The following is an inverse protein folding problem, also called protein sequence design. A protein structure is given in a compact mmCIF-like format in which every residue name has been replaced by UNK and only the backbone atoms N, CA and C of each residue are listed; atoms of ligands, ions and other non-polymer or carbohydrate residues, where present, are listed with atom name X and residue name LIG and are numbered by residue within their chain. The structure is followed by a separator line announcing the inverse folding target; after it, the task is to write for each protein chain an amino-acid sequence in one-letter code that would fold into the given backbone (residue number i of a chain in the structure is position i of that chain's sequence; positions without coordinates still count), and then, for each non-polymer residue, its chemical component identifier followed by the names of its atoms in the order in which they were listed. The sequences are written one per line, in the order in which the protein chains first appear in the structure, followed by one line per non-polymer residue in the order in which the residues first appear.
data_IF_024129971455
#
_entry.id   IF_024129971455
#
_cell.length_a   1.000
_cell.length_b   1.000
_cell.length_c   1.000
_cell.angle_alpha   90.00
_cell.angle_beta   90.00
_cell.angle_gamma   90.00
#
_symmetry.space_group_name_H-M   'P 1'
#
loop_
_entity.id
_entity.type
_entity.pdbx_description
1 polymer ?
#
# COMPACT_ATOMS: atom_id res chain seq x y z
N UNK A 1 25.33 -34.60 -27.12
CA UNK A 1 26.49 -34.41 -27.05
C UNK A 1 26.47 -32.51 -27.68
N UNK A 2 26.76 -31.77 -26.41
CA UNK A 2 27.70 -31.58 -25.48
C UNK A 2 26.74 -31.02 -23.78
N UNK A 3 26.98 -31.60 -23.13
CA UNK A 3 26.72 -31.65 -22.13
C UNK A 3 27.12 -30.50 -21.35
N UNK A 4 26.55 -29.17 -21.03
CA UNK A 4 27.13 -28.03 -19.79
C UNK A 4 27.13 -28.38 -18.61
N UNK A 5 28.19 -29.69 -17.91
CA UNK A 5 28.41 -30.01 -16.75
C UNK A 5 28.55 -29.16 -16.02
N UNK A 6 27.66 -28.07 -15.79
CA UNK A 6 28.14 -26.68 -14.71
C UNK A 6 26.63 -26.63 -14.09
N UNK A 7 26.26 -27.67 -13.55
CA UNK A 7 25.15 -27.69 -12.55
C UNK A 7 25.30 -27.38 -10.87
N UNK A 8 25.60 -26.48 -10.57
CA UNK A 8 24.86 -25.67 -9.64
C UNK A 8 25.41 -26.93 -8.24
N UNK A 9 26.46 -27.06 -7.72
CA UNK A 9 26.97 -28.96 -7.20
C UNK A 9 28.13 -28.55 -6.49
N UNK A 10 29.06 -27.72 -7.01
CA UNK A 10 30.72 -27.58 -6.40
C UNK A 10 31.20 -26.28 -5.62
N UNK A 11 30.35 -25.49 -5.43
CA UNK A 11 30.58 -24.24 -4.32
C UNK A 11 30.03 -24.91 -2.96
N UNK A 12 30.43 -25.52 -2.02
CA UNK A 12 30.03 -25.67 -0.82
C UNK A 12 30.04 -24.36 -0.35
N UNK A 13 29.05 -24.03 0.27
CA UNK A 13 28.35 -22.55 0.40
C UNK A 13 28.36 -22.30 1.79
N UNK A 14 30.31 -22.45 1.96
CA UNK A 14 30.52 -22.06 3.23
C UNK A 14 29.65 -21.09 4.14
N UNK A 15 29.45 -20.31 3.37
CA UNK A 15 28.27 -18.84 4.01
C UNK A 15 26.50 -19.15 4.47
N UNK A 16 26.19 -20.32 3.92
CA UNK A 16 24.91 -21.12 3.94
C UNK A 16 24.97 -21.62 5.23
N UNK A 17 24.78 -21.28 7.13
CA UNK A 17 25.23 -22.23 8.02
C UNK A 17 23.40 -22.29 8.46
N UNK A 18 22.19 -21.82 7.75
CA UNK A 18 20.85 -22.39 8.76
C UNK A 18 20.47 -21.85 7.70
N UNK A 19 19.15 -22.69 7.56
CA UNK A 19 17.91 -22.30 6.65
C UNK A 19 16.69 -22.71 7.70
N UNK A 20 15.72 -21.50 7.20
CA UNK A 20 14.64 -21.56 8.08
C UNK A 20 13.60 -21.25 7.00
N UNK A 21 12.64 -22.49 7.02
CA UNK A 21 11.36 -22.59 6.39
C UNK A 21 10.24 -22.30 7.09
N UNK A 22 9.31 -21.14 6.06
CA UNK A 22 7.66 -20.64 6.69
C UNK A 22 7.48 -21.67 6.77
N UNK A 23 7.29 -23.13 5.55
CA UNK A 23 6.48 -23.91 5.70
C UNK A 23 6.84 -25.24 6.55
N UNK A 24 5.40 -25.83 7.11
CA UNK A 24 5.57 -26.53 7.84
C UNK A 24 6.17 -28.00 7.15
N UNK A 25 5.90 -28.29 6.21
CA UNK A 25 6.61 -29.11 5.16
C UNK A 25 7.78 -28.89 4.39
N UNK A 26 8.44 -29.46 4.91
CA UNK A 26 10.16 -29.83 4.52
C UNK A 26 10.64 -30.80 4.22
N UNK A 27 11.76 -31.80 3.61
CA UNK A 27 12.27 -32.37 3.60
C UNK A 27 13.12 -32.47 4.63
N UNK A 28 12.95 -32.91 5.69
CA UNK A 28 13.89 -33.32 7.00
C UNK A 28 15.66 -33.80 6.77
N UNK A 29 16.03 -34.10 5.19
CA UNK A 29 17.14 -34.75 4.47
C UNK A 29 17.93 -33.89 4.38
N UNK A 30 18.58 -32.84 4.32
CA UNK A 30 19.57 -31.98 4.02
C UNK A 30 20.68 -32.07 5.16
N UNK A 31 22.12 -31.67 3.95
CA UNK A 31 23.41 -31.17 4.97
C UNK A 31 23.45 -29.88 5.59
N UNK A 32 22.21 -29.16 6.24
CA UNK A 32 22.00 -27.91 6.41
C UNK A 32 21.52 -28.09 7.77
N UNK A 33 21.73 -27.30 9.28
CA UNK A 33 20.48 -27.58 10.40
C UNK A 33 19.27 -26.59 9.86
N UNK A 34 18.46 -27.46 9.11
CA UNK A 34 16.89 -26.68 8.76
C UNK A 34 16.40 -26.32 10.06
N UNK A 35 15.55 -25.22 10.03
CA UNK A 35 14.54 -24.87 11.32
C UNK A 35 13.37 -24.72 10.81
N UNK A 36 12.43 -24.88 11.54
CA UNK A 36 10.57 -24.57 11.24
C UNK A 36 10.82 -22.82 11.59
N UNK A 37 9.90 -22.30 11.25
CA UNK A 37 9.66 -20.56 11.44
C UNK A 37 8.80 -20.64 13.01
N UNK A 38 8.23 -21.94 12.62
CA UNK A 38 7.66 -22.17 14.61
C UNK A 38 8.36 -22.67 15.69
N UNK A 39 9.42 -23.79 14.92
CA UNK A 39 10.75 -24.25 15.91
C UNK A 39 11.36 -22.82 16.72
N UNK A 40 12.00 -21.88 15.66
CA UNK A 40 12.43 -20.64 16.05
C UNK A 40 11.78 -19.66 17.17
N UNK A 41 10.69 -19.89 16.93
CA UNK A 41 9.62 -18.78 17.90
C UNK A 41 9.31 -19.79 19.22
N UNK A 42 9.02 -20.84 19.33
CA UNK A 42 9.13 -21.72 20.73
C UNK A 42 10.63 -21.45 21.37
N UNK A 43 11.69 -21.04 20.22
CA UNK A 43 12.62 -21.33 21.07
C UNK A 43 12.65 -19.89 21.95
N UNK A 44 12.43 -18.37 20.62
CA UNK A 44 12.05 -17.61 21.27
C UNK A 44 11.65 -17.24 22.99
N UNK A 45 10.21 -17.50 22.84
CA UNK A 45 9.56 -17.91 23.76
C UNK A 45 10.38 -18.33 24.99
N UNK A 46 10.75 -19.91 25.57
CA UNK A 46 11.96 -20.34 25.78
C UNK A 46 12.69 -19.08 26.10
N UNK A 47 13.41 -18.66 25.82
CA UNK A 47 14.69 -17.89 26.34
C UNK A 47 14.19 -16.50 26.97
N UNK A 48 12.92 -15.86 26.18
CA UNK A 48 12.17 -15.10 26.92
C UNK A 48 11.32 -15.28 28.02
N UNK A 49 11.11 -16.86 28.49
CA UNK A 49 10.57 -16.56 29.94
C UNK A 49 11.47 -16.86 30.20
N UNK A 50 12.67 -17.52 30.48
CA UNK A 50 13.89 -17.17 31.41
C UNK A 50 14.84 -15.96 31.63
N UNK A 51 14.33 -14.66 31.07
CA UNK A 51 14.79 -13.56 31.38
C UNK A 51 15.66 -13.11 30.01
N UNK A 52 15.79 -14.13 29.44
CA UNK A 52 16.40 -13.54 28.14
C UNK A 52 16.15 -12.82 27.11
N UNK A 53 16.55 -11.08 27.57
CA UNK A 53 16.23 -9.85 26.67
C UNK A 53 17.23 -9.01 25.85
N UNK A 54 18.31 -10.22 25.73
CA UNK A 54 19.39 -9.69 25.06
C UNK A 54 19.01 -9.07 23.77
N UNK A 55 18.16 -9.08 22.72
CA UNK A 55 17.38 -9.03 21.75
C UNK A 55 17.37 -7.27 21.67
N UNK A 56 17.10 -6.52 22.78
CA UNK A 56 16.48 -5.45 23.48
C UNK A 56 17.55 -4.25 23.37
N UNK A 57 18.90 -5.27 23.95
CA UNK A 57 19.83 -4.34 24.07
C UNK A 57 20.87 -4.27 22.59
N UNK A 58 20.69 -5.27 21.80
CA UNK A 58 20.86 -5.35 20.42
C UNK A 58 20.05 -4.74 19.54
N UNK A 59 18.68 -3.76 19.73
CA UNK A 59 18.41 -3.14 19.06
C UNK A 59 18.51 -2.09 19.17
N UNK A 60 19.48 -1.52 20.58
CA UNK A 60 19.40 -0.57 20.47
C UNK A 60 21.07 0.01 20.20
N UNK A 61 22.03 -1.09 19.65
CA UNK A 61 23.05 -0.85 19.25
C UNK A 61 22.83 -0.41 17.45
N UNK A 62 21.77 -0.19 17.00
CA UNK A 62 21.61 -0.34 15.99
C UNK A 62 21.34 1.34 15.13
N UNK A 63 22.47 1.40 14.15
CA UNK A 63 22.92 2.81 14.00
C UNK A 63 21.87 3.32 12.45
N UNK A 64 22.31 4.98 12.36
CA UNK A 64 20.71 5.83 11.10
C UNK A 64 21.32 5.09 9.61
N UNK A 65 23.03 4.33 9.60
CA UNK A 65 23.38 4.22 8.57
C UNK A 65 23.43 2.75 8.59
N UNK A 66 23.07 2.13 9.27
CA UNK A 66 22.77 0.46 9.05
C UNK A 66 21.89 0.34 8.12
N UNK A 67 22.45 -0.55 7.00
CA UNK A 67 21.43 -1.33 6.30
C UNK A 67 20.80 -2.61 6.42
N UNK A 68 19.52 -1.90 6.39
CA UNK A 68 17.74 -2.59 6.57
C UNK A 68 17.98 -3.58 4.94
N UNK A 69 17.59 -2.87 4.29
CA UNK A 69 17.15 -3.97 3.15
C UNK A 69 17.95 -3.54 1.49
N UNK A 70 18.48 -4.28 1.03
CA UNK A 70 18.54 -4.50 -0.53
C UNK A 70 17.23 -4.46 -1.44
N UNK A 71 17.00 -4.19 -2.37
CA UNK A 71 15.78 -4.07 -3.13
C UNK A 71 16.69 -4.01 -4.46
N UNK A 72 15.66 -4.86 -5.37
CA UNK A 72 16.49 -5.57 -6.75
C UNK A 72 15.37 -4.80 -7.55
N UNK A 73 16.31 -3.72 -8.39
CA UNK A 73 15.29 -3.44 -9.72
C UNK A 73 15.69 -3.71 -10.67
N UNK A 74 14.79 -3.71 -12.13
CA UNK A 74 14.96 -4.05 -13.53
C UNK A 74 15.78 -3.09 -14.10
N UNK A 75 16.81 -2.74 -14.11
CA UNK A 75 17.56 -1.71 -14.53
C UNK A 75 17.01 -1.57 -15.65
N UNK A 76 17.16 -0.55 -16.75
CA UNK A 76 17.58 -0.30 -18.36
C UNK A 76 18.69 -1.27 -18.83
N UNK A 77 19.41 -1.40 -17.91
CA UNK A 77 21.00 -2.14 -18.16
C UNK A 77 21.19 -3.47 -18.50
N UNK A 78 20.11 -4.21 -19.07
CA UNK A 78 19.70 -5.63 -18.46
C UNK A 78 20.14 -6.77 -16.90
N UNK A 79 21.42 -5.51 -16.39
CA UNK A 79 21.36 -5.83 -15.07
C UNK A 79 20.82 -5.79 -13.93
N UNK A 80 20.23 -6.53 -12.88
CA UNK A 80 19.40 -5.74 -11.92
C UNK A 80 20.35 -5.08 -10.71
N UNK A 81 19.92 -3.67 -10.69
CA UNK A 81 20.77 -3.50 -9.49
C UNK A 81 20.05 -3.19 -7.96
N UNK A 82 20.82 -3.40 -7.35
CA UNK A 82 20.36 -3.74 -5.81
C UNK A 82 20.32 -2.07 -5.36
N UNK A 83 19.53 -1.76 -4.89
CA UNK A 83 19.28 -0.55 -3.94
C UNK A 83 19.13 -0.80 -2.44
N UNK A 84 20.77 -0.44 -2.21
CA UNK A 84 20.78 -0.28 -0.79
C UNK A 84 20.12 1.07 0.31
N UNK A 85 18.76 0.44 1.23
CA UNK A 85 18.00 1.24 1.84
C UNK A 85 18.64 1.11 3.82
N UNK A 86 19.22 2.12 4.08
CA UNK A 86 19.21 1.96 5.16
C UNK A 86 18.17 2.92 6.39
N UNK A 87 18.79 2.23 7.70
CA UNK A 87 17.35 3.06 8.99
C UNK A 87 17.38 4.23 8.78
N UNK A 88 18.26 5.40 8.02
CA UNK A 88 18.03 6.92 7.96
C UNK A 88 16.87 6.96 7.12
N UNK A 89 16.76 5.94 6.07
CA UNK A 89 15.58 6.33 4.84
C UNK A 89 14.28 5.77 5.22
N UNK A 90 14.24 5.00 5.88
CA UNK A 90 12.69 4.62 6.51
C UNK A 90 12.42 5.60 7.76
N UNK A 91 12.96 5.72 8.92
CA UNK A 91 12.62 6.82 9.64
C UNK A 91 12.46 8.13 9.42
N UNK A 92 13.13 8.96 7.86
CA UNK A 92 12.48 10.14 7.34
C UNK A 92 11.11 9.95 7.01
N UNK A 93 10.91 9.01 5.86
CA UNK A 93 9.70 8.85 5.43
C UNK A 93 8.37 8.72 6.79
N UNK A 94 8.70 7.72 7.55
CA UNK A 94 7.84 7.64 8.72
C UNK A 94 7.87 9.31 9.55
N UNK A 95 8.91 9.75 9.33
CA UNK A 95 8.61 11.14 10.53
C UNK A 95 7.65 12.54 9.47
N UNK A 96 8.02 12.44 8.31
CA UNK A 96 7.48 13.71 7.22
C UNK A 96 6.39 13.09 6.34
N UNK A 97 6.19 11.66 6.52
CA UNK A 97 4.96 11.39 5.42
C UNK A 97 3.77 12.03 6.36
N UNK A 98 3.48 11.39 8.06
CA UNK A 98 2.11 11.27 8.43
C UNK A 98 1.26 12.63 8.49
N UNK A 99 2.50 13.83 9.01
CA UNK A 99 2.05 15.01 8.88
C UNK A 99 1.85 15.69 7.64
N UNK A 100 2.45 15.58 6.66
CA UNK A 100 1.94 16.17 5.09
C UNK A 100 0.72 15.21 5.06
N UNK A 101 0.42 14.06 5.15
CA UNK A 101 -0.65 13.60 4.50
C UNK A 101 -2.14 13.52 5.87
N UNK A 102 -1.84 14.18 6.90
CA UNK A 102 -2.72 14.22 7.95
C UNK A 102 -2.92 12.71 8.55
N UNK A 103 -2.02 11.27 8.45
CA UNK A 103 -1.99 10.51 9.55
C UNK A 103 -2.38 10.53 10.49
N UNK A 104 -3.19 9.51 10.90
CA UNK A 104 -3.07 9.49 12.59
C UNK A 104 -3.99 7.92 12.78
N UNK A 105 -3.82 7.45 14.26
CA UNK A 105 -4.64 6.55 14.98
C UNK A 105 -5.77 6.45 14.47
N UNK A 106 -6.84 6.97 14.12
CA UNK A 106 -8.12 6.47 13.58
C UNK A 106 -8.18 6.07 12.53
N UNK A 107 -6.62 6.14 11.57
CA UNK A 107 -7.03 5.44 10.02
C UNK A 107 -7.03 4.21 10.76
N UNK A 108 -7.70 3.56 9.10
CA UNK A 108 -7.50 2.07 8.76
C UNK A 108 -7.04 1.95 7.36
N UNK A 109 -5.88 1.79 7.41
CA UNK A 109 -4.82 1.36 6.65
C UNK A 109 -5.34 -0.16 5.32
N UNK A 110 -5.40 -0.32 4.57
CA UNK A 110 -5.79 -1.30 3.70
C UNK A 110 -4.36 -1.97 2.73
N UNK A 111 -3.87 -2.33 3.26
CA UNK A 111 -2.41 -3.26 2.34
C UNK A 111 -2.82 -3.81 1.07
N UNK A 112 -2.90 -3.42 -0.28
CA UNK A 112 -3.19 -4.44 -1.35
C UNK A 112 -1.72 -4.42 -2.26
N UNK A 113 -0.72 -3.71 -1.76
CA UNK A 113 0.62 -4.13 -2.59
C UNK A 113 1.24 -5.12 -2.24
N UNK A 114 2.36 -5.41 -2.68
CA UNK A 114 2.89 -6.74 -1.98
C UNK A 114 3.94 -6.36 -0.92
N UNK A 115 4.08 -6.39 0.09
CA UNK A 115 4.85 -6.09 1.23
C UNK A 115 6.32 -6.11 1.04
N UNK A 116 6.65 -6.65 0.07
CA UNK A 116 8.28 -7.08 -0.40
C UNK A 116 8.81 -5.97 -1.28
N UNK A 117 7.74 -4.71 -1.76
CA UNK A 117 7.76 -3.38 -2.59
C UNK A 117 7.84 -2.78 -1.61
N UNK A 118 8.60 -1.88 -1.75
CA UNK A 118 9.46 -0.90 -1.08
C UNK A 118 8.69 -0.01 -0.43
N UNK A 119 7.69 0.53 -1.75
CA UNK A 119 6.40 1.24 -1.85
C UNK A 119 5.73 0.93 -0.84
N UNK A 120 5.16 -0.47 -0.51
CA UNK A 120 4.34 -1.10 0.59
C UNK A 120 4.81 -0.96 1.71
N UNK A 121 6.09 -1.28 2.04
CA UNK A 121 6.71 -2.01 3.12
C UNK A 121 6.91 -0.34 3.85
N UNK A 122 6.96 0.85 3.22
CA UNK A 122 7.06 1.93 4.08
C UNK A 122 6.12 2.46 4.25
N UNK A 123 4.44 2.05 3.69
CA UNK A 123 3.36 2.56 3.90
C UNK A 123 2.74 2.14 5.35
N UNK A 124 3.21 0.30 5.12
CA UNK A 124 2.86 -0.34 6.36
C UNK A 124 3.56 -0.13 7.52
N UNK A 125 5.22 0.38 7.43
CA UNK A 125 5.91 1.02 8.58
C UNK A 125 5.28 2.57 9.06
N UNK A 126 4.47 3.39 8.05
CA UNK A 126 3.85 4.42 8.96
C UNK A 126 2.53 4.19 9.74
N UNK A 127 1.62 3.21 8.92
CA UNK A 127 0.47 2.87 9.44
C UNK A 127 0.89 2.98 11.11
N UNK A 128 2.31 1.76 10.93
CA UNK A 128 2.88 1.22 12.52
C UNK A 128 2.70 2.27 13.05
N UNK A 129 3.73 3.14 12.86
CA UNK A 129 4.00 4.13 13.61
C UNK A 129 3.17 5.06 13.79
N UNK A 130 1.78 5.10 13.11
CA UNK A 130 0.88 6.55 13.69
C UNK A 130 -0.01 5.90 14.39
N UNK A 131 0.40 4.11 14.68
CA UNK A 131 -1.05 3.74 15.30
C UNK A 131 -2.16 3.35 14.69
N UNK A 132 -2.06 3.21 13.24
CA UNK A 132 -3.47 3.47 12.43
C UNK A 132 -3.50 1.51 12.55
N UNK A 133 -4.81 1.27 12.31
CA UNK A 133 -5.02 -0.25 11.99
C UNK A 133 -4.67 -0.43 10.71
N UNK A 134 -4.07 -2.22 10.51
CA UNK A 134 -4.04 -2.50 9.37
C UNK A 134 -4.53 -3.65 8.76
N UNK A 135 -5.32 -3.45 7.40
CA UNK A 135 -5.84 -4.75 6.94
C UNK A 135 -5.37 -5.14 5.59
N UNK A 136 -4.95 -6.68 5.40
CA UNK A 136 -4.56 -6.96 4.43
C UNK A 136 -5.35 -7.52 3.02
N UNK A 137 -5.26 -6.98 2.17
CA UNK A 137 -6.04 -7.69 0.70
C UNK A 137 -5.26 -7.93 0.07
N UNK A 138 -6.00 -8.27 -1.65
CA UNK A 138 -5.02 -8.76 -3.00
C UNK A 138 -5.59 -7.48 -4.14
N UNK A 139 -4.58 -7.00 -4.77
CA UNK A 139 -4.81 -6.14 -5.97
C UNK A 139 -5.49 -6.85 -7.42
N UNK A 140 -7.05 -7.68 -6.64
CA UNK A 140 -7.92 -8.38 -7.71
C UNK A 140 -8.98 -8.20 -7.48
N UNK A 141 -9.43 -7.50 -8.36
CA UNK A 141 -11.00 -7.11 -8.26
C UNK A 141 -11.73 -7.36 -7.05
N UNK A 142 -11.66 -9.46 -7.39
CA UNK A 142 -12.55 -9.90 -6.40
C UNK A 142 -12.39 -10.03 -5.32
N UNK A 143 -11.42 -9.68 -4.85
CA UNK A 143 -10.87 -9.63 -3.58
C UNK A 143 -11.19 -8.18 -2.87
N UNK A 144 -10.84 -7.39 -3.92
CA UNK A 144 -10.47 -6.54 -3.54
C UNK A 144 -12.19 -5.63 -3.23
N UNK A 145 -12.93 -5.72 -3.82
CA UNK A 145 -13.98 -4.66 -3.85
C UNK A 145 -15.04 -4.98 -2.70
N UNK A 146 -14.81 -6.28 -2.41
CA UNK A 146 -15.37 -7.05 -1.02
C UNK A 146 -14.29 -6.81 0.71
N UNK A 147 -13.24 -6.55 0.24
CA UNK A 147 -12.55 -6.15 1.05
C UNK A 147 -13.01 -4.36 1.51
N UNK A 148 -12.97 -3.56 0.31
CA UNK A 148 -13.38 -2.47 0.63
C UNK A 148 -14.42 -1.84 1.00
N UNK A 149 -15.50 -2.94 1.03
CA UNK A 149 -16.74 -2.69 1.35
C UNK A 149 -16.92 -3.17 2.99
N UNK A 150 -16.31 -4.24 3.48
CA UNK A 150 -16.20 -4.73 4.63
C UNK A 150 -15.35 -4.03 5.69
N UNK A 151 -14.36 -3.32 5.32
CA UNK A 151 -13.17 -3.01 5.86
C UNK A 151 -13.23 -1.54 5.88
N UNK A 152 -14.01 -0.69 4.90
CA UNK A 152 -14.04 0.69 5.03
C UNK A 152 -12.88 1.47 5.31
N UNK A 153 -11.55 0.98 4.22
CA UNK A 153 -10.31 1.40 4.74
C UNK A 153 -10.33 3.40 4.81
N UNK A 154 -9.89 4.08 4.81
CA UNK A 154 -9.72 5.67 5.39
C UNK A 154 -8.38 6.15 4.00
N UNK A 155 -7.54 4.70 4.35
CA UNK A 155 -5.88 5.41 3.31
C UNK A 155 -5.71 4.03 3.01
N UNK A 156 -5.45 4.16 1.71
CA UNK A 156 -4.64 3.08 0.67
C UNK A 156 -3.89 3.56 0.07
N UNK A 157 -2.39 2.42 0.16
CA UNK A 157 -1.50 2.92 -1.06
C UNK A 157 -1.32 2.36 -2.13
N UNK A 158 -1.49 2.96 -3.41
CA UNK A 158 -2.46 2.39 -4.53
C UNK A 158 -1.12 2.68 -5.92
N UNK A 159 -1.63 2.41 -6.56
CA UNK A 159 -0.94 2.69 -8.05
C UNK A 159 -2.14 2.99 -9.28
N UNK A 160 -1.90 3.56 -10.18
CA UNK A 160 -2.89 3.78 -11.19
C UNK A 160 -3.84 3.04 -11.40
N UNK A 161 -2.79 1.78 -12.30
CA UNK A 161 -3.49 0.68 -12.53
C UNK A 161 -4.78 -0.14 -11.71
N UNK A 162 -4.41 -0.07 -10.05
CA UNK A 162 -5.66 -1.01 -9.52
C UNK A 162 -6.85 0.23 -9.67
N UNK A 163 -6.80 1.63 -9.61
CA UNK A 163 -8.09 2.33 -9.93
C UNK A 163 -8.75 2.41 -11.20
N UNK A 164 -7.66 2.11 -12.11
CA UNK A 164 -8.40 1.93 -13.68
C UNK A 164 -9.04 0.69 -13.13
N UNK A 165 -8.59 -0.67 -12.80
CA UNK A 165 -9.06 -2.11 -12.53
C UNK A 165 -10.74 -1.51 -11.76
N UNK A 166 -10.64 -0.75 -10.51
CA UNK A 166 -11.52 -0.30 -9.85
C UNK A 166 -12.97 -0.19 -10.38
N UNK A 167 -12.50 1.04 -11.70
CA UNK A 167 -13.20 1.83 -11.77
C UNK A 167 -13.71 1.53 -13.35
N UNK A 168 -13.10 0.55 -14.08
CA UNK A 168 -13.74 -0.38 -14.76
C UNK A 168 -14.99 -1.56 -14.00
N UNK A 169 -14.57 -2.06 -12.92
CA UNK A 169 -15.40 -2.81 -12.22
C UNK A 169 -16.94 -2.14 -11.94
N UNK A 170 -16.73 -0.43 -11.36
CA UNK A 170 -17.76 -0.01 -10.72
C UNK A 170 -18.26 0.36 -12.24
N UNK A 171 -18.00 0.55 -13.23
CA UNK A 171 -19.03 0.92 -14.48
C UNK A 171 -19.15 0.16 -15.49
N UNK A 172 -19.24 -1.44 -14.89
CA UNK A 172 -19.62 -2.52 -15.70
C UNK A 172 -20.52 -3.21 -14.92
N UNK A 173 -20.78 -2.87 -13.61
CA UNK A 173 -21.92 -3.14 -12.54
C UNK A 173 -22.78 -2.36 -12.90
N UNK A 174 -22.73 -0.82 -13.37
CA UNK A 174 -23.63 0.45 -13.74
C UNK A 174 -24.16 0.09 -15.00
N UNK A 175 -23.43 -0.50 -15.73
CA UNK A 175 -23.96 -0.76 -17.17
C UNK A 175 -24.90 -2.02 -17.04
N UNK A 176 -24.32 -3.26 -16.23
CA UNK A 176 -26.05 -3.72 -15.91
C UNK A 176 -27.26 -3.83 -15.23
N UNK A 177 -26.83 -2.74 -14.49
CA UNK A 177 -28.52 -1.75 -14.16
C UNK A 177 -29.46 -1.75 -15.03
N UNK A 178 -30.11 -1.36 -14.61
CA UNK A 178 -31.57 -0.96 -15.49
C UNK A 178 -31.47 0.59 -16.26
N UNK A 179 -32.01 1.23 -17.24
CA UNK A 179 -31.64 2.16 -17.86
C UNK A 179 -32.11 3.50 -16.90
N UNK A 180 -32.90 3.50 -16.02
CA UNK A 180 -32.47 4.56 -14.87
C UNK A 180 -31.68 4.35 -13.89
N UNK A 181 -31.43 2.85 -12.96
CA UNK A 181 -30.12 3.47 -13.17
C UNK A 181 -28.67 3.56 -13.72
N UNK A 182 -28.61 3.55 -14.60
CA UNK A 182 -27.94 4.07 -15.71
C UNK A 182 -27.88 5.64 -15.33
N UNK A 183 -29.05 6.18 -15.79
CA UNK A 183 -29.15 7.72 -15.52
C UNK A 183 -28.67 8.08 -14.53
N UNK A 184 -28.89 7.84 -13.45
CA UNK A 184 -29.05 7.92 -11.83
C UNK A 184 -27.34 8.32 -11.79
N UNK A 185 -26.88 7.37 -12.23
CA UNK A 185 -25.09 6.76 -11.97
C UNK A 185 -24.64 7.86 -12.53
N UNK A 186 -25.24 7.89 -14.06
CA UNK A 186 -24.20 9.32 -14.71
C UNK A 186 -24.30 10.65 -14.34
N UNK A 187 -25.71 10.71 -14.23
CA UNK A 187 -26.02 12.37 -13.43
C UNK A 187 -25.18 12.31 -12.22
N UNK A 188 -25.32 11.17 -11.34
CA UNK A 188 -23.97 11.29 -9.72
C UNK A 188 -22.65 11.70 -10.26
N UNK A 189 -22.13 10.92 -11.13
CA UNK A 189 -20.93 11.43 -11.69
C UNK A 189 -20.68 12.72 -12.01
N UNK A 190 -21.41 13.15 -13.18
CA UNK A 190 -21.10 14.82 -13.61
C UNK A 190 -21.33 15.34 -12.43
N UNK A 191 -22.22 15.85 -11.64
CA UNK A 191 -22.24 16.48 -10.44
C UNK A 191 -21.14 16.48 -9.37
N UNK A 192 -20.44 15.16 -9.01
CA UNK A 192 -19.43 14.98 -8.92
C UNK A 192 -18.14 15.58 -8.98
N UNK A 193 -18.45 15.43 -10.54
CA UNK A 193 -16.89 16.18 -11.32
C UNK A 193 -17.08 17.22 -11.22
N UNK A 194 -18.13 18.06 -11.14
CA UNK A 194 -18.51 19.02 -11.38
C UNK A 194 -18.06 20.06 -9.94
N UNK A 195 -18.20 19.19 -8.66
CA UNK A 195 -18.16 19.94 -7.64
C UNK A 195 -16.60 19.97 -7.11
N UNK A 196 -15.68 18.67 -7.53
CA UNK A 196 -14.94 18.65 -7.32
C UNK A 196 -14.11 19.35 -8.03
N UNK A 197 -13.91 19.42 -9.19
CA UNK A 197 -13.45 20.59 -9.87
C UNK A 197 -13.48 22.14 -9.00
N UNK A 198 -14.68 22.33 -9.36
CA UNK A 198 -14.46 23.86 -8.02
C UNK A 198 -14.38 23.43 -6.71
N UNK A 199 -14.18 22.66 -5.91
CA UNK A 199 -13.58 22.49 -4.90
C UNK A 199 -11.95 22.90 -5.22
N UNK A 200 -11.64 22.13 -5.61
CA UNK A 200 -9.98 22.19 -6.27
C UNK A 200 -9.46 23.32 -6.27
N UNK A 201 -10.41 24.12 -7.43
CA UNK A 201 -9.97 25.44 -7.91
C UNK A 201 -9.97 26.50 -6.37
N UNK A 202 -10.77 25.98 -5.54
CA UNK A 202 -11.17 26.96 -3.99
C UNK A 202 -10.06 26.72 -2.70
N UNK A 203 -9.68 25.29 -3.19
CA UNK A 203 -8.66 24.69 -2.07
C UNK A 203 -7.39 25.07 -2.91
N UNK A 204 -6.72 25.24 -3.86
CA UNK A 204 -5.50 25.55 -4.83
C UNK A 204 -4.90 24.13 -5.04
N UNK A 205 -6.03 22.97 -5.44
CA UNK A 205 -5.52 21.64 -5.24
C UNK A 205 -5.43 21.12 -6.85
N UNK A 206 -6.33 21.92 -7.88
CA UNK A 206 -6.09 21.86 -9.17
C UNK A 206 -5.22 21.73 -10.07
N UNK A 207 -4.20 21.42 -11.00
CA UNK A 207 -3.22 21.91 -11.72
C UNK A 207 -3.83 22.92 -12.16
N UNK A 208 -2.71 23.99 -12.47
CA UNK A 208 -2.53 24.77 -13.57
C UNK A 208 -1.59 24.64 -14.05
N UNK A 209 -1.42 24.15 -15.29
CA UNK A 209 -0.30 23.75 -16.58
C UNK A 209 0.23 25.12 -17.53
N UNK A 210 -0.78 26.06 -17.64
CA UNK A 210 -0.47 27.42 -18.53
C UNK A 210 -0.39 28.76 -17.72
N UNK A 211 -0.42 28.80 -16.73
CA UNK A 211 -0.86 29.86 -15.92
C UNK A 211 -0.83 29.88 -14.34
N UNK A 212 -0.15 31.07 -13.74
CA UNK A 212 0.29 31.00 -12.49
C UNK A 212 -1.12 30.57 -11.49
N UNK A 213 -2.18 31.74 -11.61
CA UNK A 213 -3.37 32.31 -11.02
C UNK A 213 -4.52 31.18 -11.64
N UNK A 214 -6.00 31.04 -10.71
CA UNK A 214 -6.93 31.11 -11.65
C UNK A 214 -7.49 32.70 -12.07
N UNK A 215 -8.90 32.83 -12.65
CA UNK A 215 -9.10 33.48 -12.73
C UNK A 215 -10.19 34.37 -12.00
N UNK A 216 -10.44 35.26 -11.40
CA UNK A 216 -11.50 35.90 -10.58
C UNK A 216 -13.33 35.38 -10.72
N UNK A 217 -13.54 35.15 -12.41
CA UNK A 217 -14.83 34.39 -12.45
C UNK A 217 -14.68 33.13 -12.40
N UNK A 218 -13.58 32.46 -12.57
CA UNK A 218 -13.72 31.10 -12.29
C UNK A 218 -13.48 30.85 -10.84
N UNK A 219 -12.93 31.35 -9.64
CA UNK A 219 -13.03 31.61 -8.36
C UNK A 219 -14.55 31.59 -8.27
N UNK A 220 -15.34 32.59 -8.71
CA UNK A 220 -16.51 32.98 -8.38
C UNK A 220 -17.39 32.10 -8.33
N UNK A 221 -17.63 30.96 -10.04
CA UNK A 221 -17.95 30.17 -10.58
C UNK A 221 -17.85 29.06 -9.53
N UNK A 222 -16.87 29.06 -9.19
CA UNK A 222 -16.34 27.23 -8.00
C UNK A 222 -17.33 27.63 -6.80
N UNK A 223 -17.10 29.17 -6.33
CA UNK A 223 -17.87 29.38 -5.14
C UNK A 223 -19.55 29.13 -5.51
N UNK A 224 -20.21 29.62 -6.03
CA UNK A 224 -21.48 29.40 -6.87
C UNK A 224 -21.60 27.59 -6.75
N UNK A 225 -21.00 27.14 -7.84
CA UNK A 225 -21.52 25.55 -7.68
C UNK A 225 -20.67 24.92 -6.33
N UNK A 226 -20.11 25.10 -5.42
CA UNK A 226 -20.01 24.38 -4.21
C UNK A 226 -21.20 24.99 -3.76
N UNK A 227 -21.76 25.99 -3.48
CA UNK A 227 -22.65 26.39 -2.09
C UNK A 227 -23.74 25.82 -3.31
N UNK A 228 -24.33 25.77 -4.44
CA UNK A 228 -25.34 24.70 -5.09
C UNK A 228 -25.45 23.49 -5.07
N UNK A 229 -24.50 22.90 -5.11
CA UNK A 229 -23.75 21.10 -4.80
C UNK A 229 -23.58 20.75 -3.59
N UNK A 230 -23.25 21.85 -2.55
CA UNK A 230 -23.16 21.39 -1.57
C UNK A 230 -24.61 20.59 -0.60
N UNK A 231 -25.44 20.93 -1.09
CA UNK A 231 -26.88 20.00 -0.32
C UNK A 231 -26.87 19.26 -1.24
N UNK A 232 -26.17 18.45 -2.43
CA UNK A 232 -26.69 17.47 -3.08
C UNK A 232 -25.70 16.29 -2.99
N UNK A 233 -24.35 17.18 -2.06
CA UNK A 233 -23.18 16.20 -1.68
C UNK A 233 -24.10 14.96 -0.71
N UNK A 234 -25.07 15.84 0.24
CA UNK A 234 -25.88 14.81 1.30
C UNK A 234 -26.39 14.01 0.81
N UNK A 235 -27.29 14.32 -0.61
CA UNK A 235 -28.42 13.04 -1.48
C UNK A 235 -27.57 11.75 -2.09
N UNK A 236 -26.72 12.79 -2.72
CA UNK A 236 -25.79 11.58 -3.67
C UNK A 236 -25.09 10.58 -2.86
N UNK A 237 -24.63 11.21 -1.67
CA UNK A 237 -23.92 9.95 -0.74
C UNK A 237 -25.27 8.89 -0.19
N UNK A 238 -26.21 8.80 -0.26
CA UNK A 238 -27.47 8.31 -0.12
C UNK A 238 -27.87 7.69 -1.21
N UNK A 239 -27.40 8.07 -2.68
CA UNK A 239 -27.76 7.33 -3.60
C UNK A 239 -26.98 6.27 -3.83
N UNK A 240 -25.47 6.48 -3.49
CA UNK A 240 -24.57 5.63 -3.40
C UNK A 240 -24.74 4.23 -2.60
N UNK A 241 -25.30 4.95 -1.42
CA UNK A 241 -25.98 3.63 -0.66
C UNK A 241 -27.25 3.09 -0.84
N UNK A 242 -27.86 3.00 -2.32
CA UNK A 242 -28.84 2.83 -3.11
C UNK A 242 -28.62 1.29 -4.00
N UNK A 243 -27.17 2.50 -4.42
CA UNK A 243 -26.39 1.32 -5.21
C UNK A 243 -25.57 0.25 -5.30
N UNK A 244 -25.21 -0.10 -3.50
CA UNK A 244 -24.60 -0.73 -3.07
C UNK A 244 -25.71 -2.05 -2.40
#
# INVERSE_FOLDING_TARGET
SVGSKDTAGSAKNESLNRVVTLEKEYNKKHSHSIFSFDEINRLGEKLLAKGDTRFSEISKTALSEDLVTIIYTSGTTADPKGVMLTNSNFIHNIRVTPPTQKLNKEDRYLSILPSWHIFERIAEYIALSTGASTAYSKPFKQVLLPDLEAEKPTVICSVPRIWESVYKGVMDKAKKGSALKKTMFNWAIDIGGKYKKAEGILNNTLPLFDRADYAPEEITQAKKTVKSLGGVRFYSKYLFQFFS
#
